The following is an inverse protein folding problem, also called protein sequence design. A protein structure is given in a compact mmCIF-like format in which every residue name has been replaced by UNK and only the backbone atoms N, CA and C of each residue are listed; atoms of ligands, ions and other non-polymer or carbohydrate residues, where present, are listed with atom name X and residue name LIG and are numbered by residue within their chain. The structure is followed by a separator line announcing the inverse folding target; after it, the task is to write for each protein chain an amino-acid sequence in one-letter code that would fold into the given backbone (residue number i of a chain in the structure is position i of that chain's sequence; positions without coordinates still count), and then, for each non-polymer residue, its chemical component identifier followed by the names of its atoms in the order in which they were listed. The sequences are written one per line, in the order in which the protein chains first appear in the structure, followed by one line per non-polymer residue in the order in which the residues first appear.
data_IF_424725736384
#
_entry.id   IF_424725736384
#
_cell.length_a   1.000
_cell.length_b   1.000
_cell.length_c   1.000
_cell.angle_alpha   90.00
_cell.angle_beta   90.00
_cell.angle_gamma   90.00
#
_symmetry.space_group_name_H-M   'P 1'
#
loop_
_entity.id
_entity.type
_entity.pdbx_description
1 polymer ?
#
# COMPACT_ATOMS: atom_id res chain seq x y z
N UNK A 1 -5.91 -12.98 -1.23
CA UNK A 1 -4.78 -12.94 -0.77
C UNK A 1 -3.34 -14.14 -1.19
N UNK A 2 -2.46 -13.55 -1.63
CA UNK A 2 -1.22 -13.93 -1.73
C UNK A 2 -0.23 -14.46 -0.88
N UNK A 3 0.67 -15.68 -1.17
CA UNK A 3 1.72 -15.91 -0.66
C UNK A 3 2.81 -14.99 -0.63
N UNK A 4 4.22 -14.58 0.36
CA UNK A 4 5.51 -14.16 -0.20
C UNK A 4 6.32 -14.73 -1.56
N UNK A 5 6.24 -16.03 -1.88
CA UNK A 5 6.93 -16.66 -3.10
C UNK A 5 5.98 -15.53 -4.32
N UNK A 6 4.78 -15.77 -4.16
CA UNK A 6 3.72 -15.51 -5.32
C UNK A 6 4.45 -13.91 -5.43
N UNK A 7 4.30 -13.16 -4.23
CA UNK A 7 4.09 -11.75 -4.09
C UNK A 7 5.80 -11.42 -5.17
N UNK A 8 6.94 -12.07 -4.49
CA UNK A 8 8.24 -11.87 -5.15
C UNK A 8 8.08 -12.33 -6.79
N UNK A 9 7.60 -13.18 -7.31
CA UNK A 9 7.41 -13.84 -8.56
C UNK A 9 6.51 -12.38 -9.56
N UNK A 10 5.45 -11.69 -8.76
CA UNK A 10 5.20 -10.57 -9.27
C UNK A 10 5.92 -9.64 -9.40
N UNK A 11 6.58 -9.28 -8.42
CA UNK A 11 7.88 -7.98 -8.64
C UNK A 11 8.83 -8.03 -8.99
N UNK A 12 9.58 -8.75 -9.80
CA UNK A 12 10.89 -8.77 -9.83
C UNK A 12 11.93 -7.87 -9.94
N UNK A 13 11.65 -6.63 -8.93
CA UNK A 13 12.87 -5.43 -8.53
C UNK A 13 12.42 -5.66 -7.41
N UNK A 14 11.89 -6.37 -6.51
CA UNK A 14 11.63 -6.20 -4.76
C UNK A 14 12.32 -7.17 -4.22
N UNK A 15 13.69 -6.71 -3.57
CA UNK A 15 14.26 -7.38 -2.65
C UNK A 15 13.72 -7.69 -1.52
N UNK A 16 13.97 -9.37 -1.10
CA UNK A 16 12.89 -9.77 -0.04
C UNK A 16 13.54 -9.02 1.21
N UNK A 17 14.82 -8.65 1.80
CA UNK A 17 15.09 -7.82 2.36
C UNK A 17 14.33 -6.33 2.94
N UNK A 18 14.09 -5.61 1.10
CA UNK A 18 13.42 -4.80 1.36
C UNK A 18 12.10 -4.86 2.04
N UNK A 19 11.69 -6.04 1.49
CA UNK A 19 9.85 -5.99 1.64
C UNK A 19 9.90 -6.52 3.78
N UNK A 20 11.10 -7.02 3.67
CA UNK A 20 11.16 -7.38 5.76
C UNK A 20 11.29 -6.03 6.38
N UNK A 21 12.28 -5.09 5.45
CA UNK A 21 12.45 -3.83 6.43
C UNK A 21 10.79 -2.93 6.19
N UNK A 22 9.83 -2.84 5.23
CA UNK A 22 8.66 -2.06 4.89
C UNK A 22 7.86 -3.18 5.69
N UNK A 23 7.73 -4.26 5.99
CA UNK A 23 6.60 -4.99 6.87
C UNK A 23 7.05 -4.19 8.40
N UNK A 24 8.54 -4.42 8.61
CA UNK A 24 8.76 -4.11 10.05
C UNK A 24 8.35 -2.49 10.36
N UNK A 25 8.97 -1.58 9.02
CA UNK A 25 8.13 -0.59 9.55
C UNK A 25 6.70 -0.03 9.15
N UNK A 26 5.83 -1.47 9.15
CA UNK A 26 4.72 -0.93 8.55
C UNK A 26 4.00 -0.57 7.54
N UNK A 27 4.98 -0.57 6.59
CA UNK A 27 4.65 0.44 5.06
C UNK A 27 3.19 -0.91 4.63
N UNK A 28 3.79 -2.35 4.80
CA UNK A 28 3.17 -3.68 4.42
C UNK A 28 2.43 -4.08 5.67
N UNK A 29 1.44 -4.39 5.85
CA UNK A 29 0.92 -5.16 7.07
C UNK A 29 0.68 -6.69 6.38
N UNK A 30 1.42 -7.67 6.16
CA UNK A 30 0.67 -8.43 5.82
C UNK A 30 0.15 -9.73 7.07
N UNK A 31 -0.79 -9.91 6.18
CA UNK A 31 -1.55 -11.19 7.76
C UNK A 31 -0.39 -12.61 7.96
N UNK A 32 -0.20 -12.69 8.71
CA UNK A 32 0.19 -14.22 9.28
C UNK A 32 -0.98 -15.49 9.59
N UNK A 33 -0.94 -16.51 8.60
CA UNK A 33 -1.67 -17.45 8.87
C UNK A 33 -1.12 -18.77 8.72
N UNK A 34 -1.27 -19.24 9.94
CA UNK A 34 -0.24 -20.62 10.12
C UNK A 34 1.07 -20.70 10.47
N UNK A 35 1.60 -19.45 10.61
CA UNK A 35 2.62 -19.59 10.47
C UNK A 35 3.37 -18.78 8.73
N UNK A 36 2.78 -18.63 7.89
CA UNK A 36 3.22 -17.73 6.32
C UNK A 36 2.23 -16.76 6.47
N UNK A 37 3.21 -15.78 5.49
CA UNK A 37 2.55 -14.39 5.32
C UNK A 37 1.71 -14.31 4.58
N UNK A 38 0.67 -13.67 4.40
CA UNK A 38 -0.07 -13.56 3.79
C UNK A 38 -0.61 -12.26 3.26
N UNK A 39 -0.63 -11.82 1.73
CA UNK A 39 -0.98 -10.42 1.17
C UNK A 39 -1.84 -10.09 0.55
N UNK A 40 -2.88 -9.38 1.30
CA UNK A 40 -4.09 -8.74 0.50
C UNK A 40 -3.95 -8.16 -0.94
N UNK A 41 -5.21 -7.73 -1.47
CA UNK A 41 -4.38 -6.73 -2.66
C UNK A 41 -4.34 -5.36 -2.46
N UNK A 42 -4.82 -4.85 -1.16
CA UNK A 42 -4.53 -3.66 -0.56
C UNK A 42 -3.03 -3.75 -0.48
N UNK A 43 -2.27 -5.20 0.09
CA UNK A 43 -0.75 -4.84 0.57
C UNK A 43 0.13 -4.92 -0.99
N UNK A 44 -0.50 -5.44 -2.30
CA UNK A 44 0.15 -5.71 -3.35
C UNK A 44 -0.18 -4.75 -3.94
N UNK A 45 -0.70 -3.62 -3.88
CA UNK A 45 -1.16 -2.22 -4.60
C UNK A 45 0.03 -1.22 -3.41
N UNK A 46 -0.04 -1.35 -2.25
CA UNK A 46 1.26 -0.87 -1.53
C UNK A 46 2.46 -1.11 -1.54
N UNK A 47 3.04 -2.79 -2.08
CA UNK A 47 4.61 -3.05 -2.47
C UNK A 47 4.46 -2.19 -3.91
N UNK A 48 3.10 -2.06 -5.04
CA UNK A 48 3.53 -1.55 -6.09
C UNK A 48 3.85 -0.05 -5.80
N UNK A 49 3.16 0.68 -5.16
CA UNK A 49 3.14 1.88 -4.74
C UNK A 49 4.84 2.16 -4.08
N UNK A 50 5.29 1.96 -3.43
CA UNK A 50 6.38 1.47 -2.87
C UNK A 50 7.84 1.67 -3.66
N UNK A 51 7.42 0.77 -4.54
CA UNK A 51 8.51 0.72 -6.07
C UNK A 51 8.61 1.45 -6.91
N UNK A 52 7.64 1.91 -7.16
CA UNK A 52 7.01 3.28 -8.08
C UNK A 52 7.79 4.24 -7.53
N UNK A 53 7.21 4.90 -5.67
CA UNK A 53 7.87 5.92 -5.43
C UNK A 53 9.76 5.87 -5.28
N UNK A 54 10.05 4.22 -5.27
CA UNK A 54 11.90 4.63 -5.42
C UNK A 54 12.29 4.43 -6.86
N UNK A 55 11.34 3.55 -7.21
CA UNK A 55 11.96 2.85 -8.76
C UNK A 55 11.91 4.27 -9.78
N UNK A 56 10.95 4.87 -9.65
CA UNK A 56 10.37 5.94 -10.99
C UNK A 56 10.47 7.45 -10.57
N UNK A 57 10.12 7.67 -9.27
CA UNK A 57 10.16 9.18 -8.44
C UNK A 57 11.23 8.93 -8.16
N UNK A 58 12.46 8.03 -7.33
CA UNK A 58 13.93 8.43 -6.64
C UNK A 58 13.66 8.89 -5.27
N UNK A 59 12.44 8.15 -4.73
CA UNK A 59 12.31 8.73 -3.40
C UNK A 59 13.24 8.03 -2.84
N UNK A 60 14.29 8.78 -1.51
CA UNK A 60 14.92 8.02 -0.96
C UNK A 60 14.07 7.70 0.59
N UNK A 61 14.54 6.53 0.72
CA UNK A 61 14.14 5.00 1.74
C UNK A 61 13.64 6.18 2.56
N UNK A 62 14.52 7.11 3.21
CA UNK A 62 14.14 8.11 4.37
C UNK A 62 13.25 8.85 4.44
N UNK A 63 12.76 9.21 3.17
CA UNK A 63 11.48 9.86 2.78
C UNK A 63 10.15 9.08 2.45
N UNK A 64 10.56 7.84 2.36
CA UNK A 64 8.85 7.08 2.14
C UNK A 64 8.47 7.45 3.14
N UNK A 65 8.20 7.11 4.42
CA UNK A 65 7.42 7.29 5.60
C UNK A 65 6.63 8.62 5.54
N UNK A 66 7.16 9.63 4.84
CA UNK A 66 6.47 10.84 4.91
C UNK A 66 5.61 10.74 3.51
N UNK A 67 6.04 10.59 2.74
CA UNK A 67 5.39 10.37 1.21
C UNK A 67 4.38 9.26 1.49
N UNK A 68 4.65 8.64 1.90
CA UNK A 68 3.37 7.35 2.26
C UNK A 68 1.97 7.59 3.08
N UNK A 69 2.52 8.76 4.03
CA UNK A 69 1.26 9.35 4.99
C UNK A 69 0.90 10.74 4.10
N UNK A 70 1.57 11.32 3.23
CA UNK A 70 0.96 11.93 2.24
C UNK A 70 -0.14 11.62 1.14
N UNK A 71 0.05 10.40 0.88
CA UNK A 71 -0.60 9.78 0.18
C UNK A 71 -1.88 9.24 0.35
N UNK A 72 -1.70 8.57 2.07
CA UNK A 72 -2.96 8.05 2.94
C UNK A 72 -3.77 9.14 2.64
N UNK A 73 -3.39 10.53 3.48
CA UNK A 73 -3.81 11.35 3.67
C UNK A 73 -5.08 12.11 2.35
N UNK A 74 -4.00 11.83 0.94
CA UNK A 74 -4.69 12.11 -0.10
C UNK A 74 -6.08 11.34 -0.87
N UNK A 75 -5.44 10.01 -0.56
CA UNK A 75 -7.04 8.63 -0.52
C UNK A 75 -7.92 9.12 0.85
N UNK A 76 -7.55 9.46 1.73
CA UNK A 76 -8.70 9.59 2.73
C UNK A 76 -9.58 10.95 2.22
N UNK A 77 -8.71 11.64 1.60
CA UNK A 77 -9.47 13.02 1.38
C UNK A 77 -10.36 12.49 0.52
N UNK A 78 -10.24 12.20 -0.48
CA UNK A 78 -11.02 11.88 -1.67
C UNK A 78 -12.11 10.60 -1.60
N UNK A 79 -12.00 9.98 -0.16
CA UNK A 79 -12.72 9.30 0.33
C UNK A 79 -14.18 10.14 0.84
N UNK A 80 -14.09 11.09 1.47
CA UNK A 80 -14.41 11.68 2.19
C UNK A 80 -15.44 12.37 1.67
N UNK A 81 -15.01 13.37 -0.02
CA UNK A 81 -15.09 14.18 -1.19
C UNK A 81 -16.30 13.21 -1.83
N UNK A 82 -16.23 12.05 -1.98
CA UNK A 82 -17.22 10.86 -2.61
C UNK A 82 -18.01 10.41 -1.96
N UNK A 83 -18.09 10.37 -0.12
CA UNK A 83 -18.82 10.05 0.22
C UNK A 83 -20.15 11.38 0.37
N UNK A 84 -19.53 12.79 0.33
CA UNK A 84 -20.24 13.89 0.24
C UNK A 84 -21.46 14.38 -0.71
N UNK A 85 -20.74 13.86 -2.07
CA UNK A 85 -21.13 13.58 -3.24
C UNK A 85 -22.41 12.95 -3.25
N UNK A 86 -21.87 11.54 -2.74
CA UNK A 86 -22.98 10.09 -2.17
C UNK A 86 -23.83 10.81 -1.59
N UNK A 87 -24.21 11.22 -0.76
CA UNK A 87 -24.77 12.07 0.63
C UNK A 87 -25.61 13.26 -0.04
N UNK A 88 -25.39 13.64 -1.23
CA UNK A 88 -26.17 15.01 -1.76
C UNK A 88 -27.28 14.11 -3.27
N UNK A 89 -27.26 12.72 -3.06
CA UNK A 89 -28.40 12.47 -3.78
C UNK A 89 -29.56 11.87 -2.78
N UNK A 90 -29.79 11.24 -1.75
CA UNK A 90 -30.57 11.24 -0.30
C UNK A 90 -31.40 12.01 0.08
N UNK A 91 -31.40 13.21 -0.58
CA UNK A 91 -32.38 14.49 0.16
C UNK A 91 -33.08 15.75 -0.65
N UNK A 92 -33.66 14.64 -1.59
CA UNK A 92 -34.24 15.65 -2.51
C UNK A 92 -35.87 14.64 -2.58
N UNK A 93 -36.51 14.65 -1.50
CA UNK A 93 -38.04 14.14 -2.44
C UNK A 93 -38.85 14.77 -1.39
#
# INVERSE_FOLDING_TARGET
MITLDILLARFTTLDPGDLHRWIAQGFVRPEVTGGELRFEEIDVERVRLILDLRDVLEVDETALPVVLSLVDQVYALRRRLRQLEGGSRLGGE
#
